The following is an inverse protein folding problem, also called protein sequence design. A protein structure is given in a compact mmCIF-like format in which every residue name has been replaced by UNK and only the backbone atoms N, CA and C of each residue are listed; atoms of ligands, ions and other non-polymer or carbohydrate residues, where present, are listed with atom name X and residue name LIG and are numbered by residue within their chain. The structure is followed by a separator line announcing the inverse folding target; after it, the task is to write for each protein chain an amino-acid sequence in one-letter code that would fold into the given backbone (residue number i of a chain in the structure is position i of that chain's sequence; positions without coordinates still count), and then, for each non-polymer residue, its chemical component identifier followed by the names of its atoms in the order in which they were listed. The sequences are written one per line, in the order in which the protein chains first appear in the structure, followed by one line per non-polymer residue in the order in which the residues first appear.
data_IF_797818984319
#
_entry.id   IF_797818984319
#
_cell.length_a   1.000
_cell.length_b   1.000
_cell.length_c   1.000
_cell.angle_alpha   90.00
_cell.angle_beta   90.00
_cell.angle_gamma   90.00
#
_symmetry.space_group_name_H-M   'P 1'
#
loop_
_entity.id
_entity.type
_entity.pdbx_description
1 polymer ?
#
# COMPACT_ATOMS: atom_id res chain seq x y z
N UNK A 1 -38.34 19.78 13.47
CA UNK A 1 -37.54 20.65 12.83
C UNK A 1 -35.91 20.53 12.54
N UNK A 2 -35.86 20.38 11.14
CA UNK A 2 -35.00 20.06 10.55
C UNK A 2 -33.50 21.08 10.85
N UNK A 3 -32.63 19.79 11.85
CA UNK A 3 -31.41 20.69 12.25
C UNK A 3 -30.65 21.50 11.43
N UNK A 4 -30.23 22.66 11.07
CA UNK A 4 -29.71 23.41 9.97
C UNK A 4 -28.69 24.05 10.96
N UNK A 5 -27.68 22.62 11.49
CA UNK A 5 -26.80 22.64 11.63
C UNK A 5 -25.60 22.81 10.78
N UNK A 6 -24.62 24.00 11.05
CA UNK A 6 -23.21 23.56 9.85
C UNK A 6 -22.51 22.45 9.58
N UNK A 7 -22.68 21.37 10.90
CA UNK A 7 -22.41 20.26 10.75
C UNK A 7 -23.02 19.10 10.04
N UNK A 8 -24.55 19.03 9.72
CA UNK A 8 -25.37 18.64 9.10
C UNK A 8 -24.90 19.07 7.30
N UNK A 9 -24.67 20.61 7.08
CA UNK A 9 -24.65 21.05 5.80
C UNK A 9 -22.76 20.30 5.62
N UNK A 10 -21.98 19.97 6.28
CA UNK A 10 -20.65 19.39 6.07
C UNK A 10 -20.64 18.08 6.03
N UNK A 11 -22.10 17.12 6.81
CA UNK A 11 -21.98 15.60 5.88
C UNK A 11 -22.62 15.42 5.05
N UNK A 12 -23.43 16.40 4.38
CA UNK A 12 -24.23 16.40 3.38
C UNK A 12 -23.03 16.89 1.67
N UNK A 13 -21.67 17.42 2.15
CA UNK A 13 -20.99 17.24 1.38
C UNK A 13 -20.28 15.76 0.55
N UNK A 14 -19.64 15.75 -0.52
CA UNK A 14 -19.17 14.37 -0.74
C UNK A 14 -17.30 14.24 -0.30
N UNK A 15 -17.27 12.78 0.09
CA UNK A 15 -15.92 12.63 0.85
C UNK A 15 -14.94 13.03 0.05
N UNK A 16 -14.95 12.32 -1.12
CA UNK A 16 -13.51 13.25 -2.29
C UNK A 16 -13.38 14.46 -2.01
N UNK A 17 -14.45 15.87 -1.95
CA UNK A 17 -14.77 17.08 -1.99
C UNK A 17 -14.40 17.13 -0.81
N UNK A 18 -14.70 16.62 0.34
CA UNK A 18 -13.98 17.01 1.53
C UNK A 18 -12.38 16.89 1.80
N UNK A 19 -11.75 15.20 0.94
CA UNK A 19 -10.22 15.17 1.32
C UNK A 19 -9.40 16.50 0.09
N UNK A 20 -10.34 16.93 -1.11
CA UNK A 20 -9.53 17.93 -1.48
C UNK A 20 -9.66 19.15 -0.97
N UNK A 21 -10.99 19.44 -0.59
CA UNK A 21 -10.83 21.48 0.62
C UNK A 21 -9.70 20.64 1.32
N UNK A 22 -9.54 19.64 2.32
CA UNK A 22 -8.55 19.44 3.40
C UNK A 22 -7.10 19.46 2.67
N UNK A 23 -6.73 18.87 1.35
CA UNK A 23 -5.68 18.73 1.32
C UNK A 23 -4.84 20.67 0.83
N UNK A 24 -6.05 21.58 0.35
CA UNK A 24 -5.70 22.79 -0.15
C UNK A 24 -5.86 23.85 0.97
N UNK A 25 -6.61 23.42 1.95
CA UNK A 25 -6.47 24.17 3.40
C UNK A 25 -5.09 23.42 4.32
N UNK A 26 -4.60 22.33 3.90
CA UNK A 26 -3.37 21.72 4.70
C UNK A 26 -2.14 22.63 4.12
N UNK A 27 -2.23 22.64 2.64
CA UNK A 27 -1.08 23.41 1.89
C UNK A 27 -0.65 24.67 2.39
N UNK A 28 -2.09 25.74 2.61
CA UNK A 28 -2.18 26.66 2.79
C UNK A 28 -1.59 27.07 4.29
N UNK A 29 -2.09 26.10 5.48
CA UNK A 29 -1.55 26.06 6.65
C UNK A 29 -0.01 25.94 6.72
N UNK A 30 0.35 25.10 6.05
CA UNK A 30 1.69 24.57 6.21
C UNK A 30 3.02 25.14 5.41
N UNK A 31 2.17 26.25 4.54
CA UNK A 31 3.27 27.64 3.98
C UNK A 31 2.98 28.61 5.05
N UNK A 32 1.93 28.92 5.75
CA UNK A 32 1.72 30.06 6.64
C UNK A 32 2.63 30.01 8.18
N UNK A 33 2.47 29.14 8.44
CA UNK A 33 2.69 28.17 9.98
C UNK A 33 4.29 27.87 9.79
N UNK A 34 5.20 27.26 8.74
CA UNK A 34 6.10 27.15 8.39
C UNK A 34 6.64 25.64 9.45
N UNK A 35 7.36 26.63 10.71
CA UNK A 35 8.11 25.58 11.32
C UNK A 35 7.50 24.79 12.59
N UNK A 36 6.59 25.66 13.19
CA UNK A 36 5.13 25.34 13.97
C UNK A 36 3.95 24.98 13.60
N UNK A 37 4.14 24.43 12.26
CA UNK A 37 3.30 23.29 11.76
C UNK A 37 4.02 21.84 12.23
N UNK A 38 5.27 21.57 12.61
CA UNK A 38 5.32 20.29 13.12
C UNK A 38 4.22 19.52 14.37
N UNK A 39 3.05 20.55 14.64
CA UNK A 39 2.93 19.96 15.93
C UNK A 39 1.80 19.54 14.81
N UNK A 40 0.71 19.72 13.69
CA UNK A 40 -0.23 19.61 13.03
C UNK A 40 0.07 18.03 12.03
N UNK A 41 1.26 17.56 12.50
CA UNK A 41 2.34 15.98 11.59
C UNK A 41 1.20 14.94 12.97
N UNK A 42 1.22 15.45 14.01
CA UNK A 42 0.87 14.67 14.77
C UNK A 42 -0.12 13.53 14.48
N UNK A 43 -1.43 14.28 14.46
CA UNK A 43 -2.69 13.54 14.04
C UNK A 43 -2.47 13.01 12.43
N UNK A 44 -1.74 13.64 11.29
CA UNK A 44 -1.65 12.86 10.36
C UNK A 44 -0.47 11.28 10.54
N UNK A 45 0.84 11.56 11.62
CA UNK A 45 1.25 10.04 11.45
C UNK A 45 0.83 9.25 12.37
N UNK A 46 -0.58 9.62 13.15
CA UNK A 46 -1.98 8.35 13.96
C UNK A 46 -2.23 7.96 12.73
N UNK A 47 -3.10 8.91 11.61
CA UNK A 47 -3.81 8.29 10.73
C UNK A 47 -2.52 7.20 9.87
N UNK A 48 -1.69 7.65 9.34
CA UNK A 48 -0.60 6.71 8.77
C UNK A 48 -0.63 5.42 9.30
N UNK A 49 0.04 5.15 10.49
CA UNK A 49 -0.11 4.49 11.34
C UNK A 49 -0.62 3.20 11.77
N UNK A 50 -2.05 3.68 12.02
CA UNK A 50 -3.30 3.25 11.88
C UNK A 50 -3.54 2.52 10.11
N UNK A 51 -3.79 3.01 9.28
CA UNK A 51 -3.73 2.91 7.92
C UNK A 51 -2.70 1.89 7.59
N UNK A 52 -1.61 1.48 8.16
CA UNK A 52 -0.09 0.89 7.74
C UNK A 52 -0.61 -0.60 8.50
N UNK A 53 -1.47 -0.50 10.11
CA UNK A 53 -1.17 -1.62 10.83
C UNK A 53 -3.05 -2.65 9.89
N UNK A 54 -3.57 -1.80 9.51
CA UNK A 54 -4.60 -2.40 8.77
C UNK A 54 -4.31 -3.23 7.49
N UNK A 55 -3.49 -2.51 6.92
CA UNK A 55 -2.88 -2.95 5.47
C UNK A 55 -2.52 -4.48 5.40
N UNK A 56 -1.45 -4.91 6.36
CA UNK A 56 -1.51 -6.41 6.43
C UNK A 56 -2.64 -7.45 6.33
N UNK A 57 -3.10 -7.16 7.60
CA UNK A 57 -4.51 -8.17 7.96
C UNK A 57 -5.72 -7.99 6.86
N UNK A 58 -5.75 -6.83 6.14
CA UNK A 58 -6.48 -6.30 4.67
C UNK A 58 -5.67 -7.57 3.24
N UNK A 59 -4.99 -7.01 3.22
CA UNK A 59 -4.06 -8.07 2.09
C UNK A 59 -4.45 -9.43 2.20
N UNK A 60 -3.90 -9.78 3.65
CA UNK A 60 -4.09 -11.37 3.89
C UNK A 60 -5.53 -11.84 3.60
N UNK A 61 -6.50 -10.84 4.13
CA UNK A 61 -8.34 -11.91 3.70
C UNK A 61 -8.44 -11.23 2.44
N UNK A 62 -7.74 -10.55 1.80
CA UNK A 62 -8.50 -9.77 0.47
C UNK A 62 -7.94 -11.30 -0.37
N UNK A 63 -6.44 -11.62 -0.27
CA UNK A 63 -5.66 -12.52 -0.97
C UNK A 63 -6.51 -13.91 -0.73
N UNK A 64 -6.44 -14.02 0.02
CA UNK A 64 -7.03 -15.98 0.83
C UNK A 64 -8.47 -15.69 0.73
N UNK A 65 -9.30 -15.02 0.41
CA UNK A 65 -10.87 -15.19 0.16
C UNK A 65 -10.49 -14.91 -1.56
N UNK A 66 -10.12 -14.21 -2.34
CA UNK A 66 -9.78 -13.95 -3.61
C UNK A 66 -9.14 -15.76 -4.30
N UNK A 67 -7.90 -16.13 -3.57
CA UNK A 67 -7.72 -17.26 -4.37
C UNK A 67 -8.78 -18.61 -3.90
N UNK A 68 -9.69 -18.24 -2.64
CA UNK A 68 -10.34 -19.53 -2.02
C UNK A 68 -11.87 -18.93 -3.68
N UNK A 69 -12.52 -18.07 -3.74
CA UNK A 69 -13.33 -17.74 -4.27
C UNK A 69 -12.91 -17.71 -5.84
N UNK A 70 -11.68 -17.46 -6.62
CA UNK A 70 -11.73 -16.84 -8.14
C UNK A 70 -11.40 -18.26 -9.02
N UNK A 71 -11.87 -18.48 -9.64
CA UNK A 71 -10.80 -19.93 -10.50
C UNK A 71 -10.06 -19.11 -11.23
N UNK A 72 -8.71 -19.54 -11.44
CA UNK A 72 -7.93 -18.01 -11.94
C UNK A 72 -7.58 -19.57 -13.04
N UNK A 73 -8.25 -20.13 -13.66
CA UNK A 73 -8.11 -20.61 -14.93
C UNK A 73 -7.96 -20.09 -16.31
N UNK A 74 -6.92 -20.87 -17.24
CA UNK A 74 -6.91 -20.28 -18.51
C UNK A 74 -6.42 -18.84 -18.95
N UNK A 75 -6.26 -18.61 -20.14
CA UNK A 75 -5.75 -17.74 -20.82
C UNK A 75 -5.96 -16.74 -19.69
N UNK A 76 -6.62 -16.17 -18.64
CA UNK A 76 -6.19 -15.02 -17.64
C UNK A 76 -5.27 -15.13 -16.83
N UNK A 77 -5.08 -16.05 -16.23
CA UNK A 77 -4.39 -16.39 -15.34
C UNK A 77 -2.62 -15.65 -16.13
N UNK A 78 -2.77 -15.86 -17.39
CA UNK A 78 -1.63 -15.69 -18.03
C UNK A 78 -1.54 -14.13 -18.69
N UNK A 79 -2.39 -13.49 -18.98
CA UNK A 79 -2.88 -12.12 -19.19
C UNK A 79 -2.74 -11.23 -18.35
N UNK A 80 -3.03 -11.29 -17.32
CA UNK A 80 -3.05 -10.25 -15.94
C UNK A 80 -1.97 -10.24 -15.61
N UNK A 81 -0.72 -11.16 -15.19
CA UNK A 81 0.57 -10.47 -14.88
C UNK A 81 1.47 -9.69 -16.06
N UNK A 82 0.78 -10.39 -17.19
CA UNK A 82 1.63 -9.95 -18.55
C UNK A 82 1.12 -7.91 -18.65
N UNK A 83 -0.18 -8.04 -18.41
CA UNK A 83 -0.60 -6.72 -18.92
C UNK A 83 -0.13 -5.78 -17.29
N UNK A 84 0.06 -6.22 -16.51
CA UNK A 84 0.83 -5.59 -14.69
C UNK A 84 2.29 -4.87 -15.40
N UNK A 85 2.78 -6.08 -15.90
CA UNK A 85 4.34 -5.77 -16.34
C UNK A 85 4.53 -4.74 -17.35
N UNK A 86 4.04 -5.50 -18.39
CA UNK A 86 3.71 -4.03 -19.26
C UNK A 86 3.36 -2.53 -18.69
N UNK A 87 2.14 -2.77 -18.11
CA UNK A 87 2.01 -0.92 -16.96
C UNK A 87 2.35 -0.73 -16.76
N UNK A 88 3.37 -1.38 -15.94
CA UNK A 88 4.16 -0.74 -14.87
C UNK A 88 5.77 -0.63 -15.33
N UNK A 89 6.21 -0.97 -16.54
CA UNK A 89 6.99 -1.01 -17.37
C UNK A 89 7.19 0.66 -18.41
N UNK A 90 5.73 0.79 -18.72
CA UNK A 90 5.44 2.18 -19.16
C UNK A 90 5.41 3.09 -18.34
N UNK A 91 4.75 2.50 -16.97
CA UNK A 91 4.55 3.89 -16.38
C UNK A 91 6.25 4.43 -15.52
N UNK A 92 7.42 3.29 -15.63
CA UNK A 92 8.35 3.47 -14.98
C UNK A 92 8.97 4.24 -16.23
N UNK A 93 9.02 3.75 -17.05
CA UNK A 93 9.67 4.54 -18.51
C UNK A 93 9.40 5.66 -18.87
N UNK A 94 7.90 6.31 -18.28
CA UNK A 94 7.64 7.79 -18.30
C UNK A 94 7.86 8.15 -17.41
N UNK A 95 7.79 8.24 -16.23
CA UNK A 95 8.28 8.44 -15.14
C UNK A 95 9.60 8.51 -14.51
N UNK A 96 10.38 7.76 -15.15
CA UNK A 96 11.95 8.21 -15.17
C UNK A 96 12.37 9.21 -16.57
N UNK A 97 11.25 9.22 -17.83
CA UNK A 97 12.15 10.30 -18.46
C UNK A 97 11.42 11.59 -17.62
N UNK A 98 10.42 11.81 -17.29
CA UNK A 98 10.01 13.05 -16.61
C UNK A 98 10.78 13.53 -15.56
N UNK A 99 10.95 12.96 -15.12
CA UNK A 99 11.93 13.03 -13.76
C UNK A 99 13.11 13.05 -13.96
N UNK A 100 14.19 12.75 -14.97
CA UNK A 100 15.02 13.05 -15.66
C UNK A 100 15.26 14.73 -16.26
N UNK A 101 14.24 14.97 -17.04
CA UNK A 101 13.86 16.21 -17.55
C UNK A 101 13.72 17.07 -16.92
N UNK A 102 12.54 17.10 -16.54
CA UNK A 102 12.40 17.93 -15.43
C UNK A 102 13.20 18.14 -13.92
N UNK A 103 13.73 17.01 -13.47
CA UNK A 103 14.86 16.83 -12.55
C UNK A 103 14.24 17.42 -10.83
N UNK A 104 13.39 16.65 -10.67
CA UNK A 104 12.40 17.58 -9.67
C UNK A 104 13.47 17.42 -8.27
N UNK A 105 13.58 18.41 -7.62
CA UNK A 105 14.28 18.48 -6.23
C UNK A 105 16.26 18.96 -6.39
N UNK A 106 16.51 19.41 -7.80
CA UNK A 106 17.70 20.06 -7.77
C UNK A 106 17.09 21.85 -7.08
N UNK A 107 17.36 22.08 -6.33
CA UNK A 107 17.23 24.03 -5.42
C UNK A 107 16.25 23.60 -3.98
N UNK A 108 15.52 21.85 -3.81
CA UNK A 108 15.20 21.62 -2.90
C UNK A 108 15.41 21.74 -1.15
N UNK A 109 16.89 22.19 -1.49
CA UNK A 109 17.65 22.59 -0.44
C UNK A 109 17.11 21.66 1.13
N UNK A 110 16.53 20.20 0.45
CA UNK A 110 16.28 19.35 1.46
C UNK A 110 17.64 19.23 2.10
N UNK A 111 18.14 19.16 3.37
CA UNK A 111 18.95 17.95 4.11
C UNK A 111 18.68 16.92 3.98
N UNK A 112 19.78 15.72 3.63
CA UNK A 112 19.95 14.85 3.27
C UNK A 112 19.42 14.32 5.22
N UNK A 113 18.48 13.23 4.75
CA UNK A 113 18.15 12.35 5.88
C UNK A 113 19.72 11.75 6.51
N UNK A 114 20.01 11.41 7.47
CA UNK A 114 20.62 11.02 8.12
C UNK A 114 20.79 9.38 8.09
N UNK A 115 21.92 9.37 7.01
CA UNK A 115 22.06 8.39 6.81
C UNK A 115 21.58 6.93 7.69
N UNK A 116 20.65 6.29 7.47
CA UNK A 116 20.41 5.23 7.65
C UNK A 116 21.68 4.21 6.77
N UNK A 117 22.29 3.55 7.66
CA UNK A 117 22.69 2.42 7.09
C UNK A 117 21.84 1.49 6.45
N UNK A 118 21.09 1.95 5.08
CA UNK A 118 20.55 1.06 4.47
C UNK A 118 22.23 0.81 3.42
N UNK A 119 22.71 -0.75 4.72
CA UNK A 119 23.41 -1.07 3.36
C UNK A 119 23.07 -1.66 2.26
N UNK A 120 23.97 -1.20 1.23
CA UNK A 120 23.79 -1.63 0.10
C UNK A 120 23.49 -3.10 -0.28
N UNK A 121 22.21 -3.62 0.16
CA UNK A 121 21.68 -4.87 0.03
C UNK A 121 20.92 -5.09 -1.32
N UNK A 122 22.58 -4.90 -2.26
CA UNK A 122 22.12 -6.45 -2.86
C UNK A 122 21.81 -5.65 -4.54
N UNK A 123 23.18 -5.74 -5.10
CA UNK A 123 23.07 -6.22 -6.91
C UNK A 123 22.90 -7.14 -7.14
N UNK A 124 23.18 -8.05 -5.68
CA UNK A 124 22.49 -9.61 -6.42
C UNK A 124 20.49 -9.65 -6.40
N UNK A 125 20.03 -10.12 -6.98
CA UNK A 125 18.78 -10.26 -7.04
C UNK A 125 18.36 -11.56 -6.20
N UNK A 126 19.16 -12.39 -6.33
CA UNK A 126 19.01 -13.68 -5.44
C UNK A 126 19.12 -13.28 -3.39
N UNK A 127 19.31 -12.16 -3.28
CA UNK A 127 19.49 -11.90 -2.10
C UNK A 127 18.15 -10.99 -1.82
N UNK A 128 17.85 -10.29 -2.61
CA UNK A 128 16.74 -9.79 -2.66
C UNK A 128 15.37 -10.61 -2.57
N UNK A 129 15.29 -11.75 -3.17
CA UNK A 129 14.52 -12.65 -3.56
C UNK A 129 14.05 -13.06 -1.88
N UNK A 130 15.52 -13.66 -1.64
CA UNK A 130 15.53 -14.80 -0.30
C UNK A 130 14.98 -13.85 0.84
N UNK A 131 15.36 -12.22 0.92
CA UNK A 131 14.61 -11.72 1.36
C UNK A 131 12.96 -10.94 1.91
N UNK A 132 12.48 -11.41 0.23
CA UNK A 132 10.98 -11.38 0.42
C UNK A 132 10.00 -12.53 0.51
N UNK A 133 11.44 -13.60 0.81
CA UNK A 133 10.77 -14.97 1.45
C UNK A 133 10.28 -14.89 3.03
N UNK A 134 9.11 -15.07 3.69
CA UNK A 134 9.11 -14.51 4.89
C UNK A 134 9.71 -15.95 5.86
N UNK A 135 10.19 -15.90 6.85
CA UNK A 135 11.21 -16.48 7.84
C UNK A 135 10.18 -17.21 8.72
N UNK A 136 8.78 -16.81 9.52
CA UNK A 136 7.86 -17.04 9.81
C UNK A 136 6.58 -16.47 9.23
N UNK A 137 5.78 -17.06 10.05
CA UNK A 137 3.95 -17.03 9.35
C UNK A 137 3.18 -15.78 10.00
N UNK A 138 4.05 -15.49 11.02
CA UNK A 138 3.35 -14.63 11.70
C UNK A 138 3.89 -12.75 11.62
N UNK A 139 5.42 -13.46 11.41
CA UNK A 139 5.88 -12.26 10.99
C UNK A 139 5.86 -10.78 10.10
N UNK A 140 5.63 -11.37 9.23
CA UNK A 140 5.05 -10.04 8.24
C UNK A 140 3.57 -9.55 8.46
N UNK A 141 2.72 -10.34 9.63
CA UNK A 141 1.77 -9.67 9.89
C UNK A 141 1.76 -8.55 11.16
N UNK A 142 3.06 -8.88 11.89
CA UNK A 142 3.01 -7.71 12.77
C UNK A 142 4.21 -6.42 12.59
N UNK A 143 5.41 -6.36 13.57
CA UNK A 143 6.19 -5.33 13.10
C UNK A 143 6.92 -5.32 11.85
N UNK A 144 7.52 -5.94 11.18
CA UNK A 144 8.26 -6.11 10.29
C UNK A 144 7.77 -5.89 9.10
N UNK A 145 6.47 -5.39 8.86
CA UNK A 145 5.60 -4.66 8.05
C UNK A 145 6.13 -5.39 6.14
N UNK A 146 6.41 -6.63 6.09
CA UNK A 146 6.59 -6.71 4.88
C UNK A 146 5.75 -7.12 4.64
N UNK A 147 4.88 -6.50 3.62
CA UNK A 147 4.13 -6.71 2.41
C UNK A 147 4.03 -7.98 1.58
N UNK A 148 5.36 -7.87 0.89
CA UNK A 148 5.60 -8.76 0.09
C UNK A 148 5.51 -10.55 0.48
N UNK A 149 5.85 -10.48 2.01
CA UNK A 149 5.59 -11.70 2.57
C UNK A 149 4.26 -11.96 3.21
N UNK A 150 3.75 -11.30 3.35
CA UNK A 150 1.88 -11.34 3.71
C UNK A 150 1.46 -11.94 2.41
N UNK A 151 1.43 -11.32 1.04
CA UNK A 151 1.33 -11.75 -0.15
C UNK A 151 1.72 -13.46 -0.46
N UNK A 152 2.95 -13.95 0.06
CA UNK A 152 3.59 -15.37 -0.11
C UNK A 152 2.15 -16.07 0.85
N UNK A 153 2.29 -15.60 2.32
CA UNK A 153 2.05 -16.41 3.36
C UNK A 153 0.04 -16.47 2.48
N UNK A 154 -0.63 -15.36 2.24
CA UNK A 154 -1.99 -15.47 1.15
C UNK A 154 -2.54 -16.51 0.40
N UNK A 155 -1.38 -16.61 -0.26
CA UNK A 155 -1.14 -17.02 -1.56
C UNK A 155 -1.36 -18.92 -1.44
N UNK A 156 -0.47 -18.90 -0.49
CA UNK A 156 -0.28 -20.31 -0.13
C UNK A 156 -1.34 -20.68 0.91
N UNK A 157 -1.87 -20.40 1.86
CA UNK A 157 -3.01 -20.25 2.37
C UNK A 157 -4.09 -20.44 1.54
N UNK A 158 -4.51 -19.15 0.45
CA UNK A 158 -5.69 -19.74 -0.13
C UNK A 158 -5.45 -20.40 -0.97
N UNK A 159 -4.95 -21.19 -1.44
CA UNK A 159 -4.40 -22.31 -2.39
C UNK A 159 -5.00 -23.63 -1.78
N UNK A 160 -4.27 -23.46 -0.31
CA UNK A 160 -4.45 -24.69 0.66
C UNK A 160 -5.89 -25.15 1.08
N UNK A 161 -6.84 -23.80 1.48
CA UNK A 161 -8.17 -23.80 1.46
C UNK A 161 -8.92 -24.71 0.73
N UNK A 162 -8.17 -23.41 -1.03
CA UNK A 162 -9.27 -24.04 -1.84
C UNK A 162 -9.29 -25.80 -2.37
N UNK A 163 -8.14 -25.86 -2.07
CA UNK A 163 -8.13 -27.50 -2.42
C UNK A 163 -8.51 -28.73 -1.32
N UNK A 164 -8.82 -28.34 0.06
CA UNK A 164 -9.54 -28.75 1.34
C UNK A 164 -11.33 -28.66 1.13
N UNK A 165 -11.68 -27.42 0.41
CA UNK A 165 -13.51 -27.37 0.10
C UNK A 165 -13.48 -27.94 -1.03
N UNK A 166 -12.56 -28.34 -2.13
CA UNK A 166 -12.90 -29.18 -3.42
C UNK A 166 -12.72 -30.34 -2.84
N UNK A 167 -12.89 -31.27 -1.08
CA UNK A 167 -13.54 -32.44 -1.52
C UNK A 167 -14.47 -32.97 -0.84
N UNK A 168 -15.26 -33.97 -1.28
CA UNK A 168 -16.19 -34.31 -1.53
C UNK A 168 -16.23 -34.79 -0.17
N UNK A 169 -17.41 -34.05 1.02
CA UNK A 169 -17.57 -34.68 2.24
C UNK A 169 -18.00 -35.88 2.26
N UNK A 170 -16.74 -37.23 2.04
CA UNK A 170 -16.84 -38.52 2.76
C UNK A 170 -17.76 -38.86 3.89
N UNK A 171 -19.49 -38.76 3.56
CA UNK A 171 -19.64 -39.56 4.78
C UNK A 171 -19.42 -40.88 5.28
N UNK A 172 -19.10 -40.93 6.06
CA UNK A 172 -19.28 -42.43 6.91
C UNK A 172 -20.12 -42.83 7.41
#
# INVERSE_FOLDING_TARGET
MPNTGLIARWQSVPLYVRIGIALVLGVMVGVLLGSNAAVLAVPGKLVLRLLGALAPALILAAIVHTFMTTQLGGPLAARLPRLLLLNTLVAITVGLTVANVIQPGQGAGLTPPQQHDETTKTANPLALFLENVPKSLLGPLGDDGKVIGVIFIAVAFGMALRKERERPLGTV
#
